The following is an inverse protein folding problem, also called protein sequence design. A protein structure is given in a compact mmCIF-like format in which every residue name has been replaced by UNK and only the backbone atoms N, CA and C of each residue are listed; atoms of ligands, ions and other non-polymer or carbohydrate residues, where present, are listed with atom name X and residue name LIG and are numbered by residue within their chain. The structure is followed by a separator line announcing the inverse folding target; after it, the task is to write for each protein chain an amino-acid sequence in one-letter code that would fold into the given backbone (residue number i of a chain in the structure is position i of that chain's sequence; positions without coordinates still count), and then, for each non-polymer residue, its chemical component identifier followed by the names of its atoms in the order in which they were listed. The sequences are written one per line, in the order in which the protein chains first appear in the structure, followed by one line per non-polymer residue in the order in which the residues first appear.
data_IF_513206638677
#
_entry.id   IF_513206638677
#
_cell.length_a   1.000
_cell.length_b   1.000
_cell.length_c   1.000
_cell.angle_alpha   90.00
_cell.angle_beta   90.00
_cell.angle_gamma   90.00
#
_symmetry.space_group_name_H-M   'P 1'
#
loop_
_entity.id
_entity.type
_entity.pdbx_description
1 polymer ?
#
# COMPACT_ATOMS: atom_id res chain seq x y z
N UNK A 1 12.26 -12.65 -18.73
CA UNK A 1 12.60 -11.66 -18.20
C UNK A 1 12.48 -10.07 -18.28
N UNK A 2 11.63 -9.26 -17.55
CA UNK A 2 11.52 -7.81 -17.65
C UNK A 2 12.79 -6.86 -17.26
N UNK A 3 13.01 -6.14 -17.82
CA UNK A 3 14.32 -5.19 -17.40
C UNK A 3 13.33 -4.44 -16.69
N UNK A 4 13.81 -4.16 -15.23
CA UNK A 4 14.02 -3.23 -14.65
C UNK A 4 14.12 -2.00 -14.68
N UNK A 5 13.34 -1.18 -14.63
CA UNK A 5 13.31 0.29 -14.58
C UNK A 5 15.54 1.25 -14.31
N UNK A 6 15.32 1.69 -14.68
CA UNK A 6 16.95 2.80 -13.68
C UNK A 6 16.23 3.30 -12.45
N UNK A 7 14.81 3.50 -12.39
CA UNK A 7 13.77 4.34 -11.13
C UNK A 7 13.68 3.24 -10.02
N UNK A 8 13.56 1.71 -10.32
CA UNK A 8 13.24 0.68 -10.03
C UNK A 8 14.82 0.07 -9.63
N UNK A 9 15.74 -0.10 -10.10
CA UNK A 9 16.87 -0.21 -9.61
C UNK A 9 17.59 0.80 -8.52
N UNK A 10 17.30 1.56 -8.93
CA UNK A 10 18.05 2.75 -7.29
C UNK A 10 16.96 2.22 -6.57
N UNK A 11 15.57 1.90 -6.42
CA UNK A 11 14.99 2.00 -5.12
C UNK A 11 15.29 0.13 -4.75
N UNK A 12 15.61 -0.13 -5.31
CA UNK A 12 16.47 -1.57 -5.09
C UNK A 12 18.02 -1.48 -4.15
N UNK A 13 18.92 -0.67 -4.77
CA UNK A 13 19.92 -0.60 -4.54
C UNK A 13 20.10 0.37 -2.67
N UNK A 14 19.14 1.62 -3.06
CA UNK A 14 18.29 1.82 -1.30
C UNK A 14 18.26 0.83 -0.51
N UNK A 15 17.76 -0.32 -0.77
CA UNK A 15 17.21 -0.86 0.24
C UNK A 15 18.17 -1.93 0.24
N UNK A 16 19.01 -2.46 -0.34
CA UNK A 16 19.73 -3.60 -0.58
C UNK A 16 20.92 -3.00 0.31
N UNK A 17 21.46 -1.58 0.05
CA UNK A 17 22.38 -0.61 0.56
C UNK A 17 21.53 -0.45 2.10
N UNK A 18 20.70 -0.82 2.75
CA UNK A 18 19.88 -0.18 4.02
C UNK A 18 19.89 1.27 3.84
N UNK A 19 20.10 2.28 3.14
CA UNK A 19 20.06 3.42 3.08
C UNK A 19 18.61 4.27 3.87
N UNK A 20 18.67 5.01 4.56
CA UNK A 20 17.93 5.37 5.21
C UNK A 20 17.45 6.41 5.22
N UNK A 21 16.53 7.03 5.43
CA UNK A 21 16.17 8.57 5.58
C UNK A 21 17.56 9.65 5.59
N UNK A 22 17.77 10.54 5.16
CA UNK A 22 19.18 11.54 5.29
C UNK A 22 20.46 10.98 4.98
N UNK A 23 20.55 9.67 4.63
CA UNK A 23 21.82 8.89 3.80
C UNK A 23 21.89 9.75 2.44
N UNK A 24 23.01 9.25 2.21
CA UNK A 24 23.74 9.85 0.60
C UNK A 24 23.69 8.76 0.03
N UNK A 25 23.23 9.20 -1.13
CA UNK A 25 23.28 8.32 -2.86
C UNK A 25 24.86 8.34 -2.60
N UNK A 26 25.28 7.20 -3.75
CA UNK A 26 26.35 7.49 -4.32
C UNK A 26 26.32 8.25 -5.77
N UNK A 27 27.44 9.24 -6.12
CA UNK A 27 27.59 10.10 -7.59
C UNK A 27 27.21 9.40 -8.60
N UNK A 28 26.29 10.32 -9.20
CA UNK A 28 25.15 9.44 -10.65
C UNK A 28 26.49 8.47 -11.34
N UNK A 29 27.98 8.93 -11.47
CA UNK A 29 28.70 8.07 -12.11
C UNK A 29 29.21 6.32 -11.56
N UNK A 30 29.29 6.38 -10.00
CA UNK A 30 29.68 5.51 -9.07
C UNK A 30 28.71 4.79 -9.12
N UNK A 31 26.74 4.92 -9.51
CA UNK A 31 25.76 4.61 -9.33
C UNK A 31 25.75 3.90 -10.64
N UNK A 32 26.06 4.46 -11.64
CA UNK A 32 26.06 4.63 -12.94
C UNK A 32 26.49 3.18 -13.19
N UNK A 33 28.03 2.72 -12.57
CA UNK A 33 28.84 1.75 -13.15
C UNK A 33 28.37 0.11 -12.06
N UNK A 34 28.12 0.51 -10.65
CA UNK A 34 27.17 -0.45 -9.84
C UNK A 34 26.13 -0.87 -10.62
N UNK A 35 25.40 -0.24 -10.71
CA UNK A 35 23.68 -0.78 -11.80
C UNK A 35 23.92 -1.74 -12.97
N UNK A 36 25.44 -1.31 -13.91
CA UNK A 36 24.88 -1.74 -15.37
C UNK A 36 24.72 -0.48 -16.29
N UNK A 37 24.12 1.08 -15.61
CA UNK A 37 23.79 2.15 -16.46
C UNK A 37 24.40 2.99 -16.81
N UNK A 38 23.72 3.85 -17.68
CA UNK A 38 23.89 5.11 -18.33
C UNK A 38 24.04 5.84 -17.08
N UNK A 39 25.04 7.29 -17.05
CA UNK A 39 24.80 8.11 -16.60
C UNK A 39 23.67 8.72 -16.46
N UNK A 40 23.41 8.69 -17.91
CA UNK A 40 21.94 9.69 -17.73
C UNK A 40 20.65 9.32 -17.70
N UNK A 41 20.69 7.67 -17.10
CA UNK A 41 19.68 7.23 -16.94
C UNK A 41 19.86 6.95 -15.76
N UNK A 42 20.76 6.74 -14.89
CA UNK A 42 20.92 7.49 -13.32
C UNK A 42 20.30 8.86 -13.13
N UNK A 43 20.64 9.93 -13.83
CA UNK A 43 20.07 11.52 -13.93
C UNK A 43 18.89 11.28 -13.80
N UNK A 44 18.37 10.75 -15.06
CA UNK A 44 16.65 10.55 -15.37
C UNK A 44 16.16 10.28 -14.35
N UNK A 45 16.61 9.38 -13.45
CA UNK A 45 16.12 9.07 -12.41
C UNK A 45 16.01 8.98 -10.95
N UNK A 46 17.28 9.95 -11.03
CA UNK A 46 17.15 10.66 -9.82
C UNK A 46 16.17 11.93 -9.84
N UNK A 47 16.19 12.59 -10.97
CA UNK A 47 15.23 13.63 -11.26
C UNK A 47 13.80 13.17 -11.03
N UNK A 48 13.71 12.07 -11.12
CA UNK A 48 12.14 11.38 -11.12
C UNK A 48 12.05 11.46 -9.42
N UNK A 49 12.49 10.58 -9.09
CA UNK A 49 12.68 10.16 -7.85
C UNK A 49 12.36 11.47 -6.76
N UNK A 50 13.16 12.58 -7.26
CA UNK A 50 13.49 13.62 -6.44
C UNK A 50 11.96 14.75 -6.48
N UNK A 51 11.64 14.16 -8.03
CA UNK A 51 9.88 15.38 -8.26
C UNK A 51 8.88 14.22 -7.83
N UNK A 52 9.06 13.41 -7.04
CA UNK A 52 8.22 12.48 -6.42
C UNK A 52 8.48 12.92 -4.45
N UNK A 53 9.72 13.54 -4.21
CA UNK A 53 9.80 13.56 -3.32
C UNK A 53 10.83 12.88 -2.29
N UNK A 54 10.61 11.57 -2.97
CA UNK A 54 11.51 10.17 -2.73
C UNK A 54 13.02 10.30 -2.01
N UNK A 55 13.69 11.40 -3.41
CA UNK A 55 15.02 11.79 -2.99
C UNK A 55 15.21 13.66 -2.89
N UNK A 56 16.09 13.97 -1.89
CA UNK A 56 16.50 15.52 -2.34
C UNK A 56 18.10 15.78 -2.77
N UNK A 57 18.18 16.39 -3.97
CA UNK A 57 19.80 16.90 -4.41
C UNK A 57 19.87 18.60 -3.69
N UNK A 58 20.88 18.16 -2.98
CA UNK A 58 21.55 19.42 -2.00
C UNK A 58 22.43 19.66 -2.76
N UNK A 59 22.57 21.09 -3.41
CA UNK A 59 23.50 21.40 -4.65
C UNK A 59 24.75 21.38 -4.09
N UNK A 60 25.83 21.24 -4.48
CA UNK A 60 27.06 20.96 -4.13
C UNK A 60 28.03 19.90 -3.40
N UNK A 61 26.97 18.81 -2.49
CA UNK A 61 26.77 18.28 -1.39
C UNK A 61 26.30 16.57 -1.58
N UNK A 62 25.11 16.49 -2.88
CA UNK A 62 24.86 15.18 -3.16
C UNK A 62 23.53 15.05 -3.32
N UNK A 63 23.23 13.85 -3.30
CA UNK A 63 21.57 13.79 -3.40
C UNK A 63 21.35 12.45 -2.42
N UNK A 64 20.46 12.58 -1.49
CA UNK A 64 20.17 12.10 -0.10
C UNK A 64 18.46 11.35 -0.48
N UNK A 65 18.20 9.90 0.25
CA UNK A 65 17.34 9.69 0.50
C UNK A 65 16.44 11.19 1.61
N UNK A 66 15.05 11.25 1.27
CA UNK A 66 14.54 12.24 1.35
C UNK A 66 12.98 11.42 2.18
N UNK A 67 12.71 10.28 1.92
CA UNK A 67 11.64 9.86 2.74
C UNK A 67 11.80 8.61 1.90
N UNK A 68 10.82 7.59 2.68
CA UNK A 68 10.60 5.89 2.35
C UNK A 68 9.18 6.29 1.34
N UNK A 69 8.94 5.65 0.37
CA UNK A 69 7.87 6.09 -0.26
C UNK A 69 7.18 4.24 -0.44
N UNK A 70 6.19 4.28 -0.09
CA UNK A 70 5.38 2.70 0.00
C UNK A 70 5.08 2.61 -1.70
N UNK A 71 5.40 1.54 -2.62
CA UNK A 71 4.79 1.54 -3.65
C UNK A 71 3.94 0.78 -3.60
N UNK A 72 2.70 0.82 -4.18
CA UNK A 72 1.77 0.05 -4.72
C UNK A 72 1.52 -0.67 -5.86
N UNK A 73 1.79 -1.80 -6.10
CA UNK A 73 2.36 -2.34 -7.19
C UNK A 73 1.28 -3.73 -7.75
N UNK A 74 -0.10 -3.34 -7.99
CA UNK A 74 -1.14 -3.86 -8.55
C UNK A 74 -0.61 -5.47 -8.91
N UNK A 75 0.07 -5.26 -9.97
CA UNK A 75 0.96 -6.30 -10.39
C UNK A 75 1.63 -7.74 -9.65
N UNK A 76 2.30 -7.38 -8.40
CA UNK A 76 2.57 -8.37 -7.39
C UNK A 76 1.75 -8.85 -6.45
N UNK A 77 0.23 -8.09 -6.29
CA UNK A 77 -0.49 -8.69 -4.98
C UNK A 77 -0.09 -8.48 -3.91
N UNK A 78 0.92 -7.64 -3.02
CA UNK A 78 1.57 -7.72 -1.92
C UNK A 78 0.70 -6.93 -1.21
N UNK A 79 0.57 -7.52 0.45
CA UNK A 79 0.14 -7.41 1.40
C UNK A 79 0.45 -5.75 2.04
N UNK A 80 0.02 -4.85 2.53
CA UNK A 80 0.79 -3.29 2.94
C UNK A 80 1.91 -3.45 3.79
N UNK A 81 2.03 -4.65 5.25
CA UNK A 81 3.32 -5.44 5.41
C UNK A 81 4.55 -5.15 4.52
N UNK A 82 4.08 -6.04 3.61
CA UNK A 82 5.19 -6.47 2.09
C UNK A 82 5.30 -4.95 1.49
N UNK A 83 4.54 -4.40 1.23
CA UNK A 83 4.90 -3.08 0.22
C UNK A 83 6.13 -2.18 1.10
N UNK A 84 5.46 -2.23 2.40
CA UNK A 84 6.56 -1.56 3.64
C UNK A 84 7.58 -2.01 3.43
N UNK A 85 7.76 -3.39 3.87
CA UNK A 85 9.63 -4.20 3.84
C UNK A 85 10.25 -4.02 2.59
N UNK A 86 9.40 -4.00 1.11
CA UNK A 86 10.13 -4.01 -0.03
C UNK A 86 10.53 -2.33 -0.15
N UNK A 87 10.02 -1.02 0.00
CA UNK A 87 10.30 -0.17 0.20
C UNK A 87 11.52 0.53 1.19
N UNK A 88 12.22 -0.36 1.78
CA UNK A 88 13.37 -0.28 3.06
C UNK A 88 12.82 0.17 4.12
N UNK A 89 12.32 0.53 4.41
CA UNK A 89 11.37 0.88 6.41
C UNK A 89 10.79 -0.48 6.45
N UNK A 90 11.01 -0.16 7.82
CA UNK A 90 10.56 -1.35 9.12
C UNK A 90 9.05 -1.00 9.15
N UNK A 91 8.43 -2.10 8.89
CA UNK A 91 6.74 -2.31 8.87
C UNK A 91 6.29 -2.35 10.45
N UNK A 92 5.37 -1.63 11.08
CA UNK A 92 4.24 -2.09 12.36
C UNK A 92 3.07 -1.71 11.77
N UNK A 93 2.21 -3.14 12.63
CA UNK A 93 0.85 -2.61 12.66
C UNK A 93 0.28 -2.52 14.33
N UNK A 94 -0.56 -1.34 13.94
CA UNK A 94 -1.26 -1.09 15.96
C UNK A 94 -2.88 -1.88 15.22
N UNK A 95 -3.21 -2.10 16.02
CA UNK A 95 -4.34 -2.93 15.73
C UNK A 95 -5.55 -1.54 16.98
N UNK A 96 -5.92 -0.74 15.94
CA UNK A 96 -6.98 0.03 16.84
C UNK A 96 -8.11 0.05 17.51
N UNK A 97 -8.77 -0.78 16.99
CA UNK A 97 -10.47 -1.49 16.78
C UNK A 97 -10.35 -3.11 16.75
N UNK A 98 -11.30 -3.80 17.70
CA UNK A 98 -11.50 -5.26 17.18
C UNK A 98 -12.65 -5.47 17.57
N UNK A 99 -13.91 -5.05 16.78
CA UNK A 99 -15.09 -5.64 18.07
C UNK A 99 -15.93 -5.96 17.00
N UNK A 100 -17.32 -6.02 17.48
CA UNK A 100 -18.46 -6.19 16.07
C UNK A 100 -19.21 -4.74 16.12
N UNK A 101 -19.75 -4.50 14.78
CA UNK A 101 -20.56 -3.47 14.60
C UNK A 101 -21.37 -4.01 13.88
N UNK A 102 -22.96 -3.30 14.17
CA UNK A 102 -24.22 -3.48 13.61
C UNK A 102 -24.02 -2.19 11.95
N UNK A 103 -24.14 -3.25 10.65
CA UNK A 103 -23.89 -2.44 9.47
C UNK A 103 -25.19 -1.97 9.12
N UNK A 104 -24.92 -0.63 8.54
CA UNK A 104 -26.30 0.25 7.71
C UNK A 104 -25.77 1.08 6.76
N UNK A 105 -26.63 1.56 6.13
CA UNK A 105 -26.56 2.03 5.11
C UNK A 105 -25.62 1.29 3.99
N UNK A 106 -24.86 1.85 3.29
CA UNK A 106 -24.06 1.51 2.18
C UNK A 106 -23.17 0.77 2.30
N UNK A 107 -22.63 0.29 3.82
CA UNK A 107 -22.03 -0.98 3.93
C UNK A 107 -22.80 -2.13 3.85
N UNK A 108 -23.72 -2.19 4.47
CA UNK A 108 -24.78 -3.23 4.03
C UNK A 108 -24.89 -3.52 2.73
N UNK A 109 -25.11 -2.53 2.06
CA UNK A 109 -25.22 -3.05 0.51
C UNK A 109 -24.33 -3.16 -0.28
N UNK A 110 -22.79 -2.85 0.24
CA UNK A 110 -21.27 -3.40 -0.19
C UNK A 110 -21.41 -4.64 0.24
N UNK A 111 -21.71 -5.02 1.37
CA UNK A 111 -21.49 -6.52 1.77
C UNK A 111 -22.62 -7.57 1.95
N UNK A 112 -23.84 -6.73 1.18
CA UNK A 112 -25.06 -7.74 0.37
C UNK A 112 -25.90 -8.16 1.42
N UNK A 113 -25.61 -7.65 2.85
CA UNK A 113 -26.89 -8.08 3.59
C UNK A 113 -27.34 -6.91 4.38
N UNK A 114 -28.50 -8.04 5.14
CA UNK A 114 -29.37 -7.27 5.89
C UNK A 114 -29.02 -5.85 6.21
N UNK A 115 -29.84 -4.53 7.12
CA UNK A 115 -29.01 -3.65 7.31
C UNK A 115 -29.55 -4.12 8.74
N UNK A 116 -28.82 -3.70 9.67
CA UNK A 116 -28.72 -4.04 11.40
C UNK A 116 -28.14 -5.61 11.34
N UNK A 117 -26.98 -6.22 10.66
CA UNK A 117 -26.47 -7.61 10.39
C UNK A 117 -25.43 -7.06 11.37
N UNK A 118 -24.97 -7.99 12.07
CA UNK A 118 -23.72 -7.38 13.34
C UNK A 118 -22.47 -7.87 12.18
N UNK A 119 -21.53 -7.91 12.31
CA UNK A 119 -20.19 -7.98 11.76
C UNK A 119 -18.87 -7.96 12.41
N UNK A 120 -17.68 -8.61 12.33
CA UNK A 120 -16.41 -8.45 12.92
C UNK A 120 -16.08 -7.14 12.10
N UNK A 121 -15.27 -6.21 13.11
CA UNK A 121 -14.69 -5.08 12.48
C UNK A 121 -13.37 -5.05 12.93
N UNK A 122 -12.52 -4.27 12.18
CA UNK A 122 -10.96 -4.34 12.58
C UNK A 122 -10.74 -3.06 11.77
N UNK A 123 -10.11 -2.07 12.80
CA UNK A 123 -9.58 -1.29 11.98
C UNK A 123 -7.82 -1.08 12.51
N UNK A 124 -7.47 -1.18 11.28
CA UNK A 124 -5.97 -0.95 11.58
C UNK A 124 -4.94 0.08 10.60
N UNK A 125 -3.58 0.06 11.60
CA UNK A 125 -2.91 1.30 11.02
C UNK A 125 -1.78 0.67 10.80
N UNK A 126 -1.29 1.03 9.63
CA UNK A 126 0.11 0.42 9.28
C UNK A 126 0.71 1.22 8.85
N UNK A 127 2.26 1.16 9.52
CA UNK A 127 3.65 2.34 9.97
C UNK A 127 4.71 1.94 9.33
N UNK A 128 5.30 2.87 8.90
CA UNK A 128 6.44 2.86 8.03
C UNK A 128 7.51 3.24 8.95
N UNK A 129 8.43 2.96 9.46
CA UNK A 129 9.50 3.44 10.62
C UNK A 129 8.54 4.70 11.41
N UNK A 130 7.61 3.68 11.94
CA UNK A 130 6.81 4.76 13.51
C UNK A 130 6.07 5.88 11.90
N UNK A 131 5.68 5.89 11.37
CA UNK A 131 5.12 7.13 10.53
C UNK A 131 3.60 6.30 10.02
N UNK A 132 2.73 7.03 10.10
CA UNK A 132 1.74 6.19 9.53
C UNK A 132 1.19 6.54 8.02
N UNK A 133 0.99 5.22 7.75
CA UNK A 133 1.28 5.02 6.14
C UNK A 133 -0.14 4.55 5.49
N UNK A 134 -0.83 3.92 6.16
CA UNK A 134 -2.23 3.40 5.17
C UNK A 134 -3.12 3.09 6.74
N UNK A 135 -4.43 3.65 7.28
CA UNK A 135 -5.59 3.28 8.04
C UNK A 135 -6.32 2.29 7.00
N UNK A 136 -6.94 1.29 7.62
CA UNK A 136 -7.92 0.32 7.03
C UNK A 136 -8.79 -0.34 7.66
N UNK A 137 -9.92 -0.46 7.67
CA UNK A 137 -11.30 -0.61 8.11
C UNK A 137 -11.57 -1.80 7.17
N UNK A 138 -11.44 -3.21 7.91
CA UNK A 138 -12.42 -4.72 7.45
C UNK A 138 -13.42 -4.62 8.36
N UNK A 139 -14.13 -5.28 7.13
CA UNK A 139 -15.57 -5.54 8.04
C UNK A 139 -16.00 -6.88 7.61
N UNK A 140 -15.76 -8.18 8.13
CA UNK A 140 -15.93 -9.53 7.72
C UNK A 140 -17.04 -10.20 7.69
N UNK A 141 -17.49 -10.74 6.26
CA UNK A 141 -18.94 -11.14 6.61
C UNK A 141 -19.20 -12.26 7.92
N UNK A 142 -20.72 -12.09 7.70
CA UNK A 142 -21.01 -13.16 8.92
C UNK A 142 -21.03 -14.47 9.14
N UNK A 143 -20.90 -14.96 8.03
CA UNK A 143 -20.71 -16.49 7.63
C UNK A 143 -19.04 -17.02 7.71
N UNK A 144 -18.01 -15.57 8.18
CA UNK A 144 -17.00 -16.29 8.06
C UNK A 144 -16.58 -16.31 9.74
N UNK A 145 -16.28 -17.36 10.14
CA UNK A 145 -15.92 -17.43 11.43
C UNK A 145 -14.72 -16.89 12.02
N UNK A 146 -14.89 -15.65 12.66
CA UNK A 146 -13.89 -15.02 13.64
C UNK A 146 -13.14 -15.60 14.65
N UNK A 147 -13.92 -16.19 15.67
CA UNK A 147 -14.07 -16.78 16.75
C UNK A 147 -12.35 -17.35 17.07
N UNK A 148 -11.43 -17.45 18.29
CA UNK A 148 -10.18 -17.51 18.35
C UNK A 148 -9.21 -17.41 17.53
N UNK A 149 -9.27 -16.59 16.98
CA UNK A 149 -8.03 -15.88 15.77
C UNK A 149 -7.28 -14.20 16.80
N UNK A 150 -6.45 -14.57 16.83
CA UNK A 150 -5.71 -13.36 17.58
C UNK A 150 -4.82 -12.44 16.13
N UNK A 151 -6.15 -11.49 16.06
CA UNK A 151 -5.79 -10.39 14.60
C UNK A 151 -4.69 -9.92 14.60
N UNK A 152 -4.06 -9.68 16.06
CA UNK A 152 -3.51 -8.59 16.34
C UNK A 152 -2.07 -8.92 16.02
N UNK A 153 -1.90 -10.54 16.19
CA UNK A 153 -0.78 -11.32 15.68
C UNK A 153 -0.43 -11.54 13.88
N UNK A 154 -1.33 -10.95 13.50
CA UNK A 154 -1.67 -11.25 12.09
C UNK A 154 -1.36 -9.58 11.38
N UNK A 155 -0.42 -9.71 10.24
CA UNK A 155 -0.38 -8.26 9.59
C UNK A 155 -0.91 -8.64 8.15
N UNK A 156 -1.71 -9.81 7.74
CA UNK A 156 -2.31 -9.93 6.52
C UNK A 156 -3.71 -10.93 7.22
N UNK A 157 -4.81 -9.94 6.89
CA UNK A 157 -5.97 -10.92 7.07
C UNK A 157 -7.09 -11.84 6.10
N UNK A 158 -6.23 -11.52 5.06
CA UNK A 158 -6.68 -13.12 3.92
C UNK A 158 -6.09 -14.00 4.58
N UNK A 159 -5.03 -14.15 4.78
CA UNK A 159 -4.09 -15.35 5.32
C UNK A 159 -4.66 -15.41 6.66
N UNK A 160 -5.01 -14.79 7.53
CA UNK A 160 -5.65 -15.33 9.07
C UNK A 160 -6.96 -15.98 8.16
N UNK A 161 -7.50 -15.91 7.33
CA UNK A 161 -9.45 -16.09 7.13
C UNK A 161 -9.56 -16.73 6.30
N UNK A 162 -7.61 -17.57 5.44
CA UNK A 162 -7.87 -18.04 4.75
C UNK A 162 -8.90 -19.54 4.30
N UNK A 163 -8.71 -20.29 5.45
CA UNK A 163 -9.26 -21.59 5.61
C UNK A 163 -10.65 -21.32 5.70
N UNK A 164 -11.37 -20.23 6.27
CA UNK A 164 -12.93 -19.82 6.23
C UNK A 164 -13.31 -19.25 4.86
N UNK A 165 -12.48 -18.63 4.38
CA UNK A 165 -12.99 -18.26 3.12
C UNK A 165 -12.40 -19.07 1.79
N UNK A 166 -11.81 -20.23 1.77
CA UNK A 166 -11.58 -21.33 1.06
C UNK A 166 -10.60 -20.46 -0.49
N UNK A 167 -9.84 -19.46 0.66
CA UNK A 167 -8.36 -18.35 -0.60
C UNK A 167 -8.01 -18.99 -1.76
N UNK A 168 -8.07 -20.46 -1.98
CA UNK A 168 -7.65 -20.63 -3.19
C UNK A 168 -8.09 -20.35 -4.39
N UNK A 169 -9.79 -20.16 -4.28
CA UNK A 169 -10.47 -19.41 -5.23
C UNK A 169 -11.09 -18.08 -5.04
N UNK A 170 -10.95 -17.36 -3.96
CA UNK A 170 -11.56 -15.77 -3.69
C UNK A 170 -11.00 -15.06 -4.80
N UNK A 171 -12.07 -14.24 -4.83
CA UNK A 171 -11.48 -12.96 -5.81
C UNK A 171 -11.83 -11.99 -5.05
N UNK A 172 -10.67 -10.95 -5.22
CA UNK A 172 -10.52 -9.25 -5.19
C UNK A 172 -10.51 -8.78 -6.24
N UNK A 173 -11.90 -7.66 -5.47
CA UNK A 173 -12.58 -6.52 -6.59
C UNK A 173 -11.44 -5.39 -5.72
N UNK A 174 -10.42 -4.58 -6.41
CA UNK A 174 -10.28 -3.31 -5.73
C UNK A 174 -10.98 -1.69 -6.23
N UNK A 175 -11.19 -0.90 -6.10
CA UNK A 175 -10.93 0.92 -6.74
C UNK A 175 -9.88 1.51 -5.49
N UNK A 176 -10.03 2.61 -6.99
CA UNK A 176 -9.69 3.92 -5.38
C UNK A 176 -9.74 5.00 -6.13
N UNK A 177 -9.96 6.05 -5.62
CA UNK A 177 -10.17 7.03 -5.90
C UNK A 177 -9.51 8.51 -4.30
N UNK A 178 -9.95 9.60 -5.26
CA UNK A 178 -9.61 10.77 -4.34
C UNK A 178 -10.65 11.29 -3.41
N UNK A 179 -10.68 11.54 -2.14
CA UNK A 179 -10.97 12.13 -1.28
C UNK A 179 -10.13 13.18 -0.42
N UNK A 180 -10.88 14.38 -0.16
CA UNK A 180 -10.75 15.14 0.90
C UNK A 180 -10.79 14.27 2.37
N UNK A 181 -9.69 13.96 2.98
CA UNK A 181 -9.24 13.36 4.29
C UNK A 181 -10.48 14.39 5.72
N UNK A 182 -11.11 13.68 6.34
CA UNK A 182 -11.46 14.40 7.43
C UNK A 182 -11.51 13.74 8.52
N UNK A 183 -12.09 14.14 9.67
CA UNK A 183 -11.36 13.54 11.22
C UNK A 183 -12.79 12.01 11.17
N UNK A 184 -11.99 11.01 12.10
CA UNK A 184 -11.13 11.14 12.99
C UNK A 184 -9.75 10.48 12.09
N UNK A 185 -9.78 10.01 10.58
CA UNK A 185 -9.14 9.61 9.75
C UNK A 185 -7.50 10.76 9.43
N UNK A 186 -8.07 11.68 9.74
CA UNK A 186 -7.32 12.82 9.56
C UNK A 186 -6.15 12.84 10.61
N UNK A 187 -6.30 12.82 11.62
CA UNK A 187 -5.81 12.57 13.19
C UNK A 187 -4.78 11.23 13.17
N UNK A 188 -5.64 10.26 13.10
CA UNK A 188 -4.76 9.07 12.59
C UNK A 188 -4.04 8.66 11.86
N UNK A 189 -3.06 9.64 10.73
CA UNK A 189 -2.68 9.73 9.79
C UNK A 189 -1.70 10.41 9.84
N UNK A 190 -1.90 11.40 11.02
CA UNK A 190 -1.33 12.72 10.87
C UNK A 190 -1.02 13.71 9.99
N UNK A 191 -2.34 13.40 9.31
CA UNK A 191 -2.10 14.80 7.99
C UNK A 191 -3.32 16.10 8.49
N UNK A 192 -3.66 16.63 7.64
CA UNK A 192 -4.47 17.71 8.04
C UNK A 192 -5.62 17.75 7.30
N UNK A 193 -7.02 17.91 8.00
CA UNK A 193 -8.49 18.10 7.63
C UNK A 193 -8.42 18.66 6.40
N UNK A 194 -8.90 18.42 5.14
CA UNK A 194 -9.49 18.30 4.02
C UNK A 194 -8.35 18.46 3.30
N UNK A 195 -7.06 17.42 3.51
CA UNK A 195 -6.37 17.44 2.29
C UNK A 195 -6.26 15.91 1.68
N UNK A 196 -6.24 16.38 0.30
CA UNK A 196 -6.79 15.53 -0.91
C UNK A 196 -5.87 14.22 -0.28
N UNK A 197 -6.34 12.77 -0.34
CA UNK A 197 -5.57 11.53 -0.40
C UNK A 197 -6.36 11.08 -1.20
N UNK A 198 -5.42 9.70 -1.34
CA UNK A 198 -6.07 8.00 -2.17
C UNK A 198 -6.73 7.17 -1.14
N UNK A 199 -8.22 7.21 -1.43
CA UNK A 199 -9.17 6.64 -0.64
C UNK A 199 -9.30 5.12 -1.63
N UNK A 200 -9.22 4.12 -1.05
CA UNK A 200 -8.90 2.38 -1.58
C UNK A 200 -10.37 1.95 -0.75
N UNK A 201 -10.81 1.22 -1.89
CA UNK A 201 -12.21 0.41 -1.34
C UNK A 201 -11.91 -1.61 -2.44
N UNK A 202 -12.01 -2.18 -1.39
CA UNK A 202 -11.59 -3.99 -1.56
C UNK A 202 -12.82 -4.61 -1.51
N UNK A 203 -13.21 -5.68 -1.60
CA UNK A 203 -14.48 -6.68 -1.59
C UNK A 203 -13.42 -8.17 -1.75
N UNK A 204 -13.10 -8.67 -0.50
CA UNK A 204 -13.47 -10.46 -1.21
C UNK A 204 -14.59 -11.13 -1.11
N UNK A 205 -14.69 -11.83 -2.33
CA UNK A 205 -15.30 -12.47 -2.33
C UNK A 205 -14.98 -14.45 -2.48
N UNK A 206 -15.88 -14.96 -1.81
CA UNK A 206 -15.48 -16.36 -1.27
C UNK A 206 -15.79 -17.30 -2.95
N UNK A 207 -15.97 -18.20 -2.99
CA UNK A 207 -16.28 -19.24 -3.98
C UNK A 207 -17.12 -19.81 -4.41
N UNK A 208 -18.49 -19.29 -3.35
CA UNK A 208 -19.72 -19.19 -3.46
C UNK A 208 -20.47 -17.88 -3.76
N UNK A 209 -19.48 -17.02 -4.36
CA UNK A 209 -19.50 -15.45 -4.65
C UNK A 209 -20.09 -14.50 -3.48
N UNK A 210 -20.16 -14.97 -2.19
CA UNK A 210 -20.27 -14.01 -0.95
C UNK A 210 -19.51 -12.84 -0.98
N UNK A 211 -19.71 -12.27 -0.52
CA UNK A 211 -19.07 -11.12 0.22
C UNK A 211 -18.16 -11.53 1.87
N UNK A 212 -16.94 -11.88 1.50
CA UNK A 212 -16.19 -12.32 2.79
C UNK A 212 -15.53 -11.45 3.89
N UNK A 213 -15.52 -10.39 2.78
CA UNK A 213 -14.34 -8.95 3.57
C UNK A 213 -14.90 -7.80 2.45
N UNK A 214 -15.27 -7.08 3.65
CA UNK A 214 -15.48 -5.46 2.84
C UNK A 214 -14.02 -4.45 3.39
N UNK A 215 -13.46 -3.91 2.39
CA UNK A 215 -12.06 -3.18 3.01
C UNK A 215 -12.21 -1.60 2.98
N UNK A 216 -12.13 -0.71 3.75
CA UNK A 216 -11.97 1.11 3.22
C UNK A 216 -10.20 0.95 3.48
N UNK A 217 -9.64 1.88 2.60
CA UNK A 217 -8.34 2.23 2.70
C UNK A 217 -8.28 3.88 2.89
N UNK A 218 -7.78 4.72 3.82
CA UNK A 218 -6.82 5.80 3.70
C UNK A 218 -5.36 6.06 3.94
N UNK A 219 -5.29 6.29 2.51
CA UNK A 219 -2.72 6.46 2.33
C UNK A 219 -3.10 7.41 2.64
N UNK A 220 -1.65 7.68 3.64
CA UNK A 220 -0.92 8.62 3.77
C UNK A 220 -0.44 9.32 1.24
N UNK A 221 -0.89 10.38 1.36
CA UNK A 221 -0.13 10.77 0.35
C UNK A 221 1.69 10.81 0.19
N UNK A 222 1.91 11.48 1.30
CA UNK A 222 3.11 11.71 1.49
C UNK A 222 4.36 10.41 1.33
N UNK A 223 3.24 9.23 2.20
CA UNK A 223 4.13 8.49 2.23
C UNK A 223 3.98 7.25 1.12
N UNK A 224 2.72 7.24 0.71
CA UNK A 224 2.52 5.93 -0.71
C UNK A 224 1.69 6.47 -1.66
N UNK A 225 1.58 5.40 -2.56
CA UNK A 225 1.45 5.88 -3.98
C UNK A 225 0.88 4.91 -4.95
N UNK A 226 0.35 4.23 -5.46
CA UNK A 226 0.08 3.33 -7.07
C UNK A 226 0.74 3.64 -7.86
N UNK A 227 1.57 1.78 -8.17
CA UNK A 227 1.99 1.93 -9.10
C UNK A 227 1.35 0.74 -10.19
N UNK A 228 1.54 1.19 -11.87
CA UNK A 228 1.00 -0.31 -12.59
C UNK A 228 1.46 -0.36 -13.63
N UNK A 229 2.59 -1.56 -13.60
CA UNK A 229 3.32 -1.17 -15.33
C UNK A 229 2.60 -2.31 -15.89
N UNK A 230 2.32 -2.05 -17.55
CA UNK A 230 1.38 -2.80 -18.32
C UNK A 230 2.39 -3.07 -19.71
N UNK A 231 2.78 -3.76 -19.98
CA UNK A 231 3.08 -4.10 -21.41
C UNK A 231 2.58 -4.07 -22.50
N UNK A 232 2.38 -3.12 -22.91
CA UNK A 232 1.37 -2.72 -24.29
C UNK A 232 2.11 -3.06 -25.92
N UNK A 233 1.34 -3.95 -26.55
CA UNK A 233 1.65 -4.55 -27.91
C UNK A 233 1.33 -3.16 -28.68
N UNK A 234 2.03 -2.78 -29.55
CA UNK A 234 2.04 -1.22 -30.41
C UNK A 234 0.52 -1.42 -31.47
N UNK A 235 0.53 -2.89 -31.45
CA UNK A 235 -0.35 -3.47 -32.51
C UNK A 235 -2.13 -3.46 -32.30
N UNK A 236 -2.10 -3.19 -30.86
CA UNK A 236 -3.69 -2.97 -29.86
C UNK A 236 -3.92 -1.68 -29.89
N UNK A 237 -2.58 -0.77 -30.33
CA UNK A 237 -3.44 0.84 -30.08
C UNK A 237 -3.54 1.33 -31.39
N UNK A 238 -3.78 0.56 -32.37
CA UNK A 238 -4.31 0.92 -33.84
C UNK A 238 -5.89 0.26 -34.38
N UNK A 239 -6.06 0.43 -33.34
CA UNK A 239 -7.92 -0.12 -33.34
C UNK A 239 -8.45 1.18 -32.76
#
# INVERSE_FOLDING_TARGET
MQQKTSTALILDYVRETKLGVGDKLPAEVDLARELGLSRNSIREAYARLAARGVLVKRHGIGTFVARTLVINDFANRRTFWGMIEISGAKPSLSELECDEVEVEGDLAEHMRIQPGTRVAHLRWLFSANGQPVVLIDHYIGPHIRTGGIDFAKSHNLLAALADQIGAQAAELETSSTAINVAEPEAEILGLEPGLAILYGFAKVHDPEGRIAIVSYHWSNPKLFSISHRESVAMQQLRS
#
